data_IF_135059920514
#
_entry.id   IF_135059920514
#
_cell.length_a   1.000
_cell.length_b   1.000
_cell.length_c   1.000
_cell.angle_alpha   90.00
_cell.angle_beta   90.00
_cell.angle_gamma   90.00
#
_symmetry.space_group_name_H-M   'P 1'
#
loop_
_entity.id
_entity.type
_entity.pdbx_description
1 polymer ?
#
# COMPACT_ATOMS: atom_id res chain seq x y z
N UNK A 1 -12.50 -11.17 -27.17
CA UNK A 1 -12.18 -10.33 -26.32
C UNK A 1 -12.60 -9.95 -24.70
N UNK A 2 -12.05 -10.02 -24.20
CA UNK A 2 -12.78 -9.53 -22.52
C UNK A 2 -13.69 -8.29 -22.44
N UNK A 3 -15.33 -8.56 -22.56
CA UNK A 3 -15.74 -7.56 -22.34
C UNK A 3 -15.92 -6.78 -21.11
N UNK A 4 -16.09 -5.63 -20.97
CA UNK A 4 -16.42 -4.80 -20.09
C UNK A 4 -17.62 -4.52 -19.83
N UNK A 5 -17.97 -5.42 -18.32
CA UNK A 5 -19.10 -5.20 -17.91
C UNK A 5 -19.00 -4.02 -17.09
N UNK A 6 -20.24 -3.02 -16.91
CA UNK A 6 -20.41 -1.81 -16.22
C UNK A 6 -21.58 -2.24 -14.83
N UNK A 7 -21.03 -2.39 -13.86
CA UNK A 7 -22.24 -2.43 -12.87
C UNK A 7 -22.32 -1.41 -11.94
N UNK A 8 -23.37 -0.62 -12.20
CA UNK A 8 -24.01 1.08 -11.84
C UNK A 8 -24.94 0.32 -10.79
N UNK A 9 -24.57 -0.03 -9.26
CA UNK A 9 -25.59 0.22 -7.72
C UNK A 9 -25.47 1.23 -7.51
N UNK A 10 -26.68 1.98 -8.28
CA UNK A 10 -27.32 3.18 -7.45
C UNK A 10 -28.10 3.13 -6.29
N UNK A 11 -28.27 2.01 -5.52
CA UNK A 11 -29.20 2.08 -4.59
C UNK A 11 -27.90 1.91 -3.00
N UNK A 12 -26.50 2.14 -3.43
CA UNK A 12 -25.71 2.06 -2.11
C UNK A 12 -25.49 3.63 -2.14
N UNK A 13 -26.04 4.36 -1.30
CA UNK A 13 -25.44 6.20 -1.01
C UNK A 13 -24.50 6.47 0.48
N UNK A 14 -25.23 5.07 1.09
CA UNK A 14 -24.59 5.25 2.68
C UNK A 14 -24.02 3.66 2.87
N UNK A 15 -23.24 3.51 4.17
CA UNK A 15 -22.51 2.53 4.51
C UNK A 15 -22.06 2.69 6.03
N UNK A 16 -22.20 1.28 6.29
CA UNK A 16 -21.75 1.40 7.95
C UNK A 16 -20.71 1.81 8.33
N UNK A 17 -20.12 2.33 9.74
CA UNK A 17 -18.65 2.42 9.97
C UNK A 17 -17.72 1.43 9.64
N UNK A 18 -17.63 0.03 9.70
CA UNK A 18 -17.39 -0.87 9.29
C UNK A 18 -17.34 -1.71 7.70
N UNK A 19 -17.82 -0.91 7.13
CA UNK A 19 -17.95 -0.62 5.55
C UNK A 19 -17.40 0.27 5.47
N UNK A 20 -16.77 1.37 5.87
CA UNK A 20 -16.36 2.66 5.33
C UNK A 20 -14.99 2.53 5.68
N UNK A 21 -14.49 1.79 6.71
CA UNK A 21 -13.11 1.57 6.95
C UNK A 21 -12.83 0.62 5.96
N UNK A 22 -13.65 -0.53 5.75
CA UNK A 22 -13.18 -1.70 4.28
C UNK A 22 -12.66 -1.11 3.20
N UNK A 23 -13.88 0.26 2.79
CA UNK A 23 -13.26 0.96 1.95
C UNK A 23 -12.23 1.71 1.71
N UNK A 24 -11.97 2.06 2.38
CA UNK A 24 -10.49 2.90 2.87
C UNK A 24 -9.51 2.16 2.48
N UNK A 25 -9.67 0.42 3.69
CA UNK A 25 -8.32 0.00 3.36
C UNK A 25 -8.60 -1.07 1.79
N UNK A 26 -9.65 -0.33 0.75
CA UNK A 26 -9.61 -0.99 -0.33
C UNK A 26 -10.35 -2.37 -0.72
N UNK A 27 -10.68 -2.92 0.57
CA UNK A 27 -11.67 -4.10 0.46
C UNK A 27 -12.55 -4.20 -0.36
N UNK A 28 -13.76 -2.80 0.07
CA UNK A 28 -14.92 -2.93 -0.52
C UNK A 28 -14.83 -1.51 -1.48
N UNK A 29 -15.45 -1.84 -2.55
CA UNK A 29 -15.66 -0.88 -3.71
C UNK A 29 -16.75 0.10 -3.88
N UNK A 30 -16.29 1.20 -4.20
CA UNK A 30 -17.91 2.07 -4.82
C UNK A 30 -19.30 1.57 -5.66
N UNK A 31 -19.70 2.70 -5.14
CA UNK A 31 -21.03 1.78 -6.20
C UNK A 31 -21.01 1.51 -7.71
N UNK A 32 -20.05 2.39 -8.68
CA UNK A 32 -19.76 2.29 -10.16
C UNK A 32 -18.04 1.57 -10.43
N UNK A 33 -18.65 0.92 -11.34
CA UNK A 33 -17.09 -0.12 -11.73
C UNK A 33 -17.44 -0.28 -13.20
N UNK A 34 -16.40 -0.41 -13.83
CA UNK A 34 -15.43 -1.87 -14.90
C UNK A 34 -15.18 -2.94 -14.61
N UNK A 35 -15.29 -4.16 -15.11
CA UNK A 35 -15.20 -5.22 -14.56
C UNK A 35 -14.40 -5.99 -15.80
N UNK A 36 -13.38 -6.67 -15.89
CA UNK A 36 -12.81 -7.70 -16.75
C UNK A 36 -12.70 -8.77 -15.87
N UNK A 37 -13.60 -9.45 -15.88
CA UNK A 37 -14.12 -11.01 -15.10
C UNK A 37 -12.61 -11.90 -15.77
N UNK A 38 -11.84 -12.86 -15.02
CA UNK A 38 -11.34 -14.21 -15.05
C UNK A 38 -12.19 -15.34 -14.16
N UNK A 39 -12.26 -16.30 -14.82
CA UNK A 39 -13.56 -17.14 -13.15
C UNK A 39 -12.23 -18.14 -13.09
N UNK A 40 -12.37 -18.85 -12.37
CA UNK A 40 -11.47 -19.61 -11.84
C UNK A 40 -12.47 -20.75 -11.04
N UNK A 41 -12.19 -22.29 -10.81
CA UNK A 41 -12.93 -23.17 -10.36
C UNK A 41 -13.19 -23.53 -9.18
N UNK A 42 -12.41 -23.06 -8.20
CA UNK A 42 -12.45 -23.61 -6.61
C UNK A 42 -13.39 -22.82 -5.60
N UNK A 43 -13.99 -22.09 -6.04
CA UNK A 43 -15.27 -21.29 -5.33
C UNK A 43 -14.39 -20.48 -4.16
N UNK A 44 -13.01 -20.67 -3.71
CA UNK A 44 -12.25 -19.55 -2.97
C UNK A 44 -12.33 -18.01 -3.36
N UNK A 45 -12.46 -17.40 -2.56
CA UNK A 45 -12.28 -15.54 -3.15
C UNK A 45 -10.69 -15.39 -2.39
N UNK A 46 -10.08 -15.26 -3.63
CA UNK A 46 -8.62 -14.53 -3.82
C UNK A 46 -8.63 -13.23 -3.48
N UNK A 47 -7.23 -12.65 -2.68
CA UNK A 47 -7.46 -11.53 -2.34
C UNK A 47 -7.68 -10.29 -3.13
N UNK A 48 -7.69 -10.97 -4.66
CA UNK A 48 -7.96 -10.53 -5.59
C UNK A 48 -9.51 -10.20 -6.03
N UNK A 49 -10.50 -10.79 -5.55
CA UNK A 49 -11.91 -10.99 -5.22
C UNK A 49 -12.59 -10.02 -4.06
N UNK A 50 -11.61 -9.85 -3.03
CA UNK A 50 -11.93 -8.51 -2.19
C UNK A 50 -12.48 -7.25 -2.62
N UNK A 51 -12.57 -6.91 -3.61
CA UNK A 51 -12.41 -5.68 -4.21
C UNK A 51 -13.84 -5.98 -5.08
N UNK A 52 -14.81 -6.67 -5.05
CA UNK A 52 -15.87 -7.26 -5.38
C UNK A 52 -17.20 -7.18 -4.14
N UNK A 53 -16.30 -7.29 -2.98
CA UNK A 53 -17.08 -7.51 -2.11
C UNK A 53 -18.26 -5.73 -1.79
N UNK A 54 -19.57 -6.36 -1.14
CA UNK A 54 -20.94 -5.12 -1.59
C UNK A 54 -20.91 -5.14 -0.13
N UNK A 55 -20.91 -5.86 0.47
CA UNK A 55 -21.15 -5.72 2.28
C UNK A 55 -19.96 -6.77 2.99
N UNK A 56 -19.84 -6.48 4.03
CA UNK A 56 -19.30 -7.00 5.17
C UNK A 56 -19.41 -8.70 5.49
N UNK A 57 -19.22 -9.57 5.34
CA UNK A 57 -19.85 -10.94 5.83
C UNK A 57 -20.41 -10.86 7.30
N UNK A 58 -19.21 -10.20 8.41
CA UNK A 58 -19.42 -10.27 9.77
C UNK A 58 -18.92 -8.72 10.21
N UNK A 59 -18.86 -8.69 11.35
CA UNK A 59 -18.15 -7.16 12.27
C UNK A 59 -16.78 -7.34 11.65
N UNK A 60 -16.50 -6.16 11.10
CA UNK A 60 -15.12 -6.09 10.73
C UNK A 60 -13.53 -6.47 11.30
N UNK A 61 -14.18 -6.55 13.25
CA UNK A 61 -13.04 -6.70 13.92
C UNK A 61 -12.98 -8.43 13.98
N UNK A 62 -14.05 -9.36 13.51
CA UNK A 62 -13.97 -10.45 13.55
C UNK A 62 -13.56 -10.97 12.27
N UNK A 63 -13.63 -10.26 11.26
CA UNK A 63 -12.92 -10.28 9.92
C UNK A 63 -11.49 -10.57 10.46
N UNK A 64 -11.10 -9.24 10.45
CA UNK A 64 -9.29 -9.03 10.88
C UNK A 64 -9.17 -10.27 11.95
N UNK A 65 -9.56 -10.58 12.61
CA UNK A 65 -9.31 -11.89 13.68
C UNK A 65 -9.29 -12.86 13.21
N UNK A 66 -9.84 -13.47 12.08
CA UNK A 66 -10.77 -14.74 11.57
C UNK A 66 -8.84 -14.53 10.46
N UNK A 67 -8.77 -13.93 10.02
CA UNK A 67 -7.73 -13.39 9.06
C UNK A 67 -6.43 -13.50 8.84
N UNK A 68 -6.12 -12.83 10.37
CA UNK A 68 -5.09 -13.17 10.85
C UNK A 68 -4.75 -14.69 11.27
N UNK A 69 -5.78 -15.12 11.80
CA UNK A 69 -5.50 -16.47 12.95
C UNK A 69 -5.41 -17.67 11.39
N UNK A 70 -6.07 -17.43 10.29
CA UNK A 70 -5.84 -18.54 8.84
C UNK A 70 -4.20 -18.09 8.48
N UNK A 71 -3.46 -16.51 8.60
CA UNK A 71 -2.24 -16.32 8.13
C UNK A 71 -1.25 -17.27 8.89
N UNK A 72 -1.24 -16.94 10.41
CA UNK A 72 -0.82 -17.45 11.60
C UNK A 72 -0.72 -19.27 11.48
N UNK A 73 -1.89 -19.38 11.35
CA UNK A 73 -2.14 -21.09 11.22
C UNK A 73 -1.49 -21.56 10.21
N UNK A 74 -1.19 -20.65 9.21
CA UNK A 74 -0.30 -21.25 7.49
C UNK A 74 1.10 -21.28 7.68
N UNK A 75 1.10 -20.17 8.45
CA UNK A 75 2.71 -20.05 9.04
C UNK A 75 2.91 -21.17 9.63
N UNK A 76 2.51 -21.31 11.21
CA UNK A 76 2.73 -22.34 12.35
C UNK A 76 3.10 -23.58 11.22
N UNK A 77 2.05 -24.14 10.32
CA UNK A 77 1.80 -25.47 9.63
C UNK A 77 3.21 -25.16 8.89
N UNK A 78 3.81 -23.88 8.28
CA UNK A 78 4.66 -23.46 7.31
C UNK A 78 6.17 -24.22 7.88
N UNK A 79 6.40 -24.16 9.19
CA UNK A 79 7.06 -24.23 10.40
C UNK A 79 7.38 -25.68 10.70
N UNK A 80 6.30 -26.19 10.64
CA UNK A 80 5.83 -27.39 11.22
C UNK A 80 6.66 -28.23 10.15
N UNK A 81 5.69 -28.57 8.63
CA UNK A 81 5.82 -28.96 7.38
C UNK A 81 6.78 -28.76 6.97
N UNK A 82 7.43 -27.58 6.57
CA UNK A 82 8.20 -26.87 5.13
C UNK A 82 9.52 -27.33 6.40
N UNK A 83 10.41 -27.47 5.33
CA UNK A 83 12.13 -27.80 5.35
C UNK A 83 12.78 -26.44 5.12
N UNK A 84 11.89 -25.83 4.10
CA UNK A 84 12.40 -24.65 2.91
C UNK A 84 12.34 -23.27 4.04
N UNK A 85 13.71 -22.53 4.05
CA UNK A 85 13.41 -21.19 4.96
C UNK A 85 12.47 -20.37 4.28
N UNK A 86 12.96 -20.41 2.84
CA UNK A 86 12.14 -19.56 2.15
C UNK A 86 10.68 -19.60 1.73
N UNK A 87 9.75 -20.59 2.35
CA UNK A 87 8.45 -20.66 2.24
C UNK A 87 8.08 -20.70 3.99
N UNK A 88 8.77 -20.74 4.64
CA UNK A 88 8.23 -19.98 6.29
C UNK A 88 8.42 -18.39 6.18
N UNK A 89 9.60 -17.81 6.00
CA UNK A 89 9.74 -16.16 4.96
C UNK A 89 8.37 -15.84 4.82
N UNK A 90 8.04 -16.56 3.35
CA UNK A 90 6.88 -15.99 2.65
C UNK A 90 5.67 -15.86 3.03
N UNK A 91 5.46 -17.05 4.17
CA UNK A 91 4.01 -17.03 5.52
C UNK A 91 4.16 -16.15 6.60
N UNK A 92 5.67 -15.77 6.76
CA UNK A 92 5.97 -14.75 7.95
C UNK A 92 5.42 -13.44 7.42
N UNK A 93 5.93 -13.22 6.43
CA UNK A 93 6.08 -11.54 5.54
C UNK A 93 4.07 -11.44 5.42
N UNK A 94 3.46 -12.49 4.61
CA UNK A 94 1.87 -12.27 4.96
C UNK A 94 1.34 -11.88 6.41
N UNK A 95 2.15 -12.55 7.27
CA UNK A 95 1.18 -12.05 8.54
C UNK A 95 1.41 -10.82 8.89
N UNK A 96 2.86 -10.17 8.54
CA UNK A 96 2.82 -9.12 9.02
C UNK A 96 2.40 -7.87 8.18
N UNK A 97 2.14 -8.40 6.65
CA UNK A 97 1.14 -7.69 6.17
C UNK A 97 -0.26 -7.25 6.85
N UNK A 98 -0.97 -8.66 7.36
CA UNK A 98 -2.14 -8.58 8.08
C UNK A 98 -2.22 -8.21 9.12
N UNK A 99 -1.03 -7.98 9.89
CA UNK A 99 -0.99 -7.03 11.12
C UNK A 99 -0.92 -5.78 10.51
N UNK A 100 0.07 -5.05 9.68
CA UNK A 100 -0.15 -3.51 9.24
C UNK A 100 -1.56 -3.37 8.53
N UNK A 101 -2.23 -4.73 7.94
CA UNK A 101 -3.76 -4.14 7.88
C UNK A 101 -4.47 -3.92 8.71
N UNK A 102 -4.48 -4.82 10.17
CA UNK A 102 -4.86 -4.19 10.91
C UNK A 102 -4.63 -2.76 11.75
N UNK A 103 -3.30 -2.61 11.61
CA UNK A 103 -2.99 -1.25 12.06
C UNK A 103 -3.97 0.06 11.40
N UNK A 104 -3.88 -0.74 10.31
CA UNK A 104 -4.34 1.14 8.90
C UNK A 104 -6.15 0.78 9.57
N UNK A 105 -6.76 -0.46 9.73
CA UNK A 105 -7.91 -0.48 9.84
C UNK A 105 -8.58 0.53 11.11
N UNK A 106 -7.42 -0.15 12.62
CA UNK A 106 -7.46 0.89 13.67
C UNK A 106 -7.41 2.12 13.87
N UNK A 107 -6.34 2.74 12.65
CA UNK A 107 -6.35 4.35 12.83
C UNK A 107 -7.44 4.71 11.87
N UNK A 108 -8.22 4.12 11.00
CA UNK A 108 -9.42 4.54 10.27
C UNK A 108 -10.70 4.65 11.25
N UNK A 109 -10.72 3.79 11.92
CA UNK A 109 -12.15 3.46 12.93
C UNK A 109 -11.68 4.72 13.68
N UNK A 110 -10.75 4.94 14.47
CA UNK A 110 -10.57 5.74 15.22
C UNK A 110 -10.59 6.92 15.10
N UNK A 111 -10.06 7.22 13.91
CA UNK A 111 -10.20 8.96 13.18
C UNK A 111 -11.93 9.11 12.29
N UNK A 112 -12.59 7.67 12.13
CA UNK A 112 -13.97 8.05 11.87
C UNK A 112 -14.34 8.23 13.16
N UNK A 113 -14.77 7.63 14.23
CA UNK A 113 -15.49 7.36 15.32
C UNK A 113 -15.24 9.10 16.39
N UNK A 114 -13.95 9.57 16.05
CA UNK A 114 -13.30 10.61 16.73
C UNK A 114 -13.76 12.01 15.97
N UNK A 115 -14.42 11.88 14.34
CA UNK A 115 -14.90 12.37 13.42
C UNK A 115 -16.36 12.85 14.13
N UNK A 116 -16.77 11.68 14.19
CA UNK A 116 -18.15 11.66 14.32
C UNK A 116 -19.30 12.37 15.36
N UNK A 117 -18.18 12.06 16.91
CA UNK A 117 -18.23 12.81 18.05
C UNK A 117 -18.03 14.49 17.85
N UNK A 118 -17.67 14.88 16.86
CA UNK A 118 -16.96 16.63 16.58
C UNK A 118 -18.39 17.10 16.12
N UNK A 119 -19.10 18.55 16.62
CA UNK A 119 -19.63 19.07 16.36
C UNK A 119 -19.72 19.40 14.87
N UNK A 120 -18.47 19.64 14.12
CA UNK A 120 -18.60 20.62 13.24
C UNK A 120 -17.96 19.62 12.16
N UNK A 121 -18.32 18.01 12.55
CA UNK A 121 -18.07 16.56 11.96
C UNK A 121 -18.67 16.87 9.99
N UNK A 122 -17.26 16.51 9.49
CA UNK A 122 -17.51 16.63 8.00
C UNK A 122 -18.16 15.37 7.29
N UNK A 123 -18.26 14.10 7.95
CA UNK A 123 -18.67 13.45 8.06
C UNK A 123 -20.45 13.81 8.09
N UNK A 124 -21.21 13.00 7.28
CA UNK A 124 -22.75 13.25 7.14
C UNK A 124 -23.33 12.34 7.47
N UNK A 125 -24.04 11.99 8.36
CA UNK A 125 -24.87 10.37 9.06
C UNK A 125 -26.20 10.75 7.83
N UNK A 126 -26.07 9.60 6.94
CA UNK A 126 -27.49 9.17 6.64
C UNK A 126 -28.42 8.23 7.92
N UNK A 127 -29.24 9.58 8.02
CA UNK A 127 -30.67 8.98 8.89
C UNK A 127 -31.24 7.83 8.11
N UNK A 128 -31.89 8.31 7.38
CA UNK A 128 -32.91 7.05 6.66
C UNK A 128 -32.19 5.84 6.62
N UNK A 129 -31.28 5.32 6.51
CA UNK A 129 -30.56 4.29 6.37
C UNK A 129 -30.39 4.05 8.07
N UNK A 130 -29.86 4.76 8.43
CA UNK A 130 -29.76 4.30 10.19
C UNK A 130 -30.64 3.80 11.03
N UNK A 131 -31.61 4.53 10.50
CA UNK A 131 -33.40 4.23 10.64
C UNK A 131 -33.73 3.06 10.33
N UNK A 132 -33.36 2.76 9.66
CA UNK A 132 -33.99 1.22 9.03
C UNK A 132 -33.41 0.06 9.40
N UNK A 133 -31.64 0.39 9.46
CA UNK A 133 -31.21 -0.55 9.99
C UNK A 133 -30.89 -0.67 11.42
N UNK A 134 -30.95 0.45 11.88
CA UNK A 134 -30.39 0.43 13.48
C UNK A 134 -29.26 0.98 13.67
N UNK A 135 -28.41 0.42 12.35
CA UNK A 135 -26.92 0.98 12.51
C UNK A 135 -26.98 2.52 11.97
N UNK A 136 -25.23 2.94 12.34
CA UNK A 136 -24.80 4.00 12.11
C UNK A 136 -24.34 4.24 10.71
N UNK A 137 -24.91 4.64 9.78
CA UNK A 137 -24.85 4.90 8.54
C UNK A 137 -24.27 6.15 7.94
N UNK A 138 -23.28 6.33 7.04
CA UNK A 138 -22.49 7.62 6.72
C UNK A 138 -22.75 7.53 4.88
N UNK A 139 -22.95 8.66 5.04
CA UNK A 139 -22.94 9.46 2.92
C UNK A 139 -21.61 8.79 2.70
N UNK A 140 -21.79 8.19 1.52
CA UNK A 140 -20.54 8.10 0.93
C UNK A 140 -19.44 9.52 0.20
N UNK A 141 -20.07 10.40 -0.03
CA UNK A 141 -19.86 11.54 -0.24
C UNK A 141 -19.04 11.89 0.78
N UNK A 142 -19.41 12.06 1.53
CA UNK A 142 -18.75 12.70 3.07
C UNK A 142 -17.76 11.95 3.34
N UNK A 143 -17.71 10.69 3.29
CA UNK A 143 -16.55 9.53 3.39
C UNK A 143 -15.38 9.76 2.47
N UNK A 144 -15.80 9.99 1.34
CA UNK A 144 -15.27 10.05 -0.17
C UNK A 144 -14.32 11.22 0.44
N UNK A 145 -14.82 12.90 0.87
CA UNK A 145 -14.31 14.12 0.76
C UNK A 145 -13.06 13.51 2.35
N UNK A 146 -13.54 13.31 3.39
CA UNK A 146 -13.29 12.97 4.51
C UNK A 146 -11.65 12.02 4.45
N UNK A 147 -11.76 11.00 3.78
CA UNK A 147 -10.62 10.17 3.34
C UNK A 147 -9.42 10.66 2.28
N UNK A 148 -10.06 11.74 1.51
CA UNK A 148 -9.48 12.95 0.88
C UNK A 148 -8.68 13.40 1.39
N UNK A 149 -9.06 14.35 2.12
CA UNK A 149 -8.60 15.08 3.17
C UNK A 149 -7.42 14.57 4.20
N UNK A 150 -7.64 13.69 5.21
CA UNK A 150 -7.41 13.20 6.23
C UNK A 150 -6.25 11.87 5.55
N UNK A 151 -6.48 11.23 4.66
CA UNK A 151 -5.27 10.14 4.58
C UNK A 151 -4.69 10.14 2.66
N UNK A 152 -5.42 10.72 1.75
CA UNK A 152 -5.06 10.78 0.46
C UNK A 152 -6.09 9.79 -0.41
N UNK A 153 -7.08 9.10 0.69
CA UNK A 153 -7.43 8.57 -0.43
C UNK A 153 -8.62 8.71 -1.02
N UNK A 154 -9.17 8.22 -2.53
CA UNK A 154 -10.04 8.52 -3.00
C UNK A 154 -11.06 7.51 -3.12
N UNK A 155 -12.21 7.70 -2.55
CA UNK A 155 -12.80 6.36 -2.76
C UNK A 155 -13.68 6.35 -4.12
N UNK A 156 -14.65 7.26 -4.12
CA UNK A 156 -15.10 7.71 -5.46
C UNK A 156 -14.05 7.80 -6.86
N UNK A 157 -14.15 6.83 -7.94
CA UNK A 157 -13.56 7.07 -9.08
C UNK A 157 -14.54 8.56 -9.76
N UNK A 158 -13.64 10.00 -9.95
CA UNK A 158 -14.06 11.20 -10.45
C UNK A 158 -14.13 10.37 -11.82
N UNK A 159 -15.52 10.01 -12.52
CA UNK A 159 -14.73 9.94 -13.78
C UNK A 159 -14.55 10.92 -14.42
N UNK A 160 -13.27 11.11 -14.95
CA UNK A 160 -12.96 11.88 -15.94
C UNK A 160 -13.13 11.20 -17.23
N UNK A 161 -14.21 12.53 -17.71
CA UNK A 161 -15.17 12.25 -18.97
C UNK A 161 -13.63 11.60 -19.86
N UNK A 162 -13.90 10.91 -20.40
CA UNK A 162 -13.34 9.90 -21.62
C UNK A 162 -13.53 10.95 -22.93
N UNK A 163 -12.98 11.95 -23.48
CA UNK A 163 -13.16 12.55 -24.03
C UNK A 163 -13.06 11.61 -25.55
N UNK A 164 -14.16 11.46 -25.97
CA UNK A 164 -14.14 10.00 -26.97
C UNK A 164 -13.89 11.38 -27.91
N UNK A 165 -13.33 11.12 -29.44
CA UNK A 165 -12.87 12.06 -30.91
C UNK A 165 -13.58 13.35 -30.77
N UNK A 166 -11.43 13.78 -31.55
CA UNK A 166 -11.74 14.41 -32.55
C UNK A 166 -10.97 13.24 -33.70
N UNK A 167 -11.97 12.63 -35.06
CA UNK A 167 -11.12 12.80 -36.18
C UNK A 167 -10.98 14.27 -36.94
N UNK A 168 -10.16 14.09 -37.42
CA UNK A 168 -10.18 15.18 -38.34
C UNK A 168 -8.35 14.35 -39.12
N UNK A 169 -8.24 13.76 -40.38
CA UNK A 169 -7.13 13.51 -41.21
C UNK A 169 -7.34 14.42 -42.86
N UNK A 170 -6.45 15.44 -42.68
CA UNK A 170 -5.89 16.13 -43.75
C UNK A 170 -4.87 17.64 -43.36
N UNK A 171 -3.47 17.49 -43.71
CA UNK A 171 -3.25 16.94 -45.23
C UNK A 171 -1.74 17.14 -45.27
N UNK A 172 -1.06 17.14 -46.25
CA UNK A 172 0.22 17.49 -46.73
C UNK A 172 1.73 16.29 -45.69
N UNK A 173 1.88 15.52 -46.43
CA UNK A 173 3.23 14.96 -47.52
C UNK A 173 4.44 15.44 -46.74
N UNK A 174 5.41 14.46 -46.80
CA UNK A 174 5.99 13.40 -47.86
C UNK A 174 7.42 13.37 -46.92
N UNK A 175 8.59 11.85 -46.75
CA UNK A 175 8.29 10.94 -47.14
C UNK A 175 8.76 9.62 -46.03
N UNK A 176 8.98 8.35 -45.55
CA UNK A 176 9.27 7.49 -45.19
C UNK A 176 10.18 6.78 -46.51
N UNK A 177 11.73 6.19 -45.55
CA UNK A 177 11.76 5.53 -45.80
C UNK A 177 12.07 4.21 -44.99
N UNK A 178 12.02 3.18 -45.36
CA UNK A 178 11.34 1.68 -44.17
C UNK A 178 12.60 0.62 -43.50
N UNK A 179 11.68 0.32 -42.22
CA UNK A 179 12.37 -0.88 -41.76
C UNK A 179 13.30 -0.70 -40.27
N UNK A 180 12.72 -1.20 -39.26
CA UNK A 180 13.23 -1.60 -38.21
C UNK A 180 12.63 -2.14 -37.74
N UNK A 181 10.88 -3.51 -37.19
CA UNK A 181 10.43 -4.21 -36.20
C UNK A 181 11.47 -3.73 -35.10
N UNK A 182 10.74 -3.84 -33.60
CA UNK A 182 10.78 -5.24 -32.95
C UNK A 182 11.10 -4.29 -31.59
N UNK A 183 9.91 -4.90 -30.88
CA UNK A 183 9.75 -4.67 -29.25
C UNK A 183 8.89 -3.35 -28.47
N UNK A 184 8.20 -2.97 -28.22
CA UNK A 184 7.50 -3.21 -26.41
C UNK A 184 8.55 -2.65 -25.15
N UNK A 185 7.05 -2.04 -24.56
CA UNK A 185 7.13 -1.64 -23.14
C UNK A 185 7.70 -0.49 -22.99
N UNK A 186 6.68 0.57 -22.42
CA UNK A 186 6.76 1.41 -21.15
C UNK A 186 6.26 2.67 -21.43
N UNK A 187 5.02 2.61 -20.49
CA UNK A 187 4.18 3.80 -20.56
C UNK A 187 3.61 3.74 -19.21
N UNK A 188 4.94 4.40 -18.60
CA UNK A 188 5.04 5.15 -17.27
C UNK A 188 3.67 6.06 -17.04
N UNK A 189 2.96 5.74 -16.18
CA UNK A 189 2.37 6.51 -15.86
C UNK A 189 2.61 7.57 -15.39
N UNK A 190 2.81 9.16 -15.97
CA UNK A 190 3.84 10.35 -15.43
C UNK A 190 2.92 11.18 -13.62
N UNK A 191 3.44 10.40 -13.21
CA UNK A 191 2.89 10.96 -11.36
C UNK A 191 4.18 11.52 -11.12
N UNK A 192 4.18 12.62 -11.49
CA UNK A 192 5.35 13.78 -11.11
C UNK A 192 5.60 13.49 -9.55
N UNK A 193 6.71 12.66 -9.10
CA UNK A 193 7.22 12.79 -7.84
C UNK A 193 7.61 13.90 -7.54
N UNK A 194 7.01 13.92 -6.09
CA UNK A 194 7.52 15.04 -5.21
C UNK A 194 9.35 15.21 -5.39
N UNK A 195 10.00 16.34 -5.85
CA UNK A 195 11.37 16.66 -5.22
C UNK A 195 12.24 15.82 -4.49
N UNK A 196 11.31 15.77 -3.03
CA UNK A 196 11.68 14.96 -2.36
C UNK A 196 12.08 13.58 -1.94
N UNK A 197 10.79 13.40 -2.85
CA UNK A 197 10.82 11.51 -2.99
C UNK A 197 11.89 11.20 -4.08
N UNK A 198 12.11 12.24 -5.06
CA UNK A 198 12.92 12.00 -6.20
C UNK A 198 14.02 11.95 -5.50
N UNK A 199 14.89 12.99 -4.46
CA UNK A 199 15.79 12.39 -3.86
C UNK A 199 16.31 12.01 -3.41
N UNK A 200 15.00 10.83 -2.62
CA UNK A 200 14.69 9.68 -1.68
C UNK A 200 14.90 8.36 -2.72
N UNK A 201 14.30 8.66 -3.60
CA UNK A 201 14.41 7.21 -4.51
C UNK A 201 15.95 7.27 -5.36
N UNK A 202 16.56 8.57 -5.80
CA UNK A 202 18.16 8.57 -6.46
C UNK A 202 19.19 7.94 -5.30
N UNK A 203 18.70 7.98 -4.08
CA UNK A 203 19.69 7.93 -3.08
C UNK A 203 19.84 6.02 -3.21
N UNK A 204 18.67 5.28 -2.83
CA UNK A 204 18.42 4.33 -2.83
C UNK A 204 18.70 3.19 -4.22
N UNK A 205 18.93 4.24 -5.40
CA UNK A 205 18.98 3.33 -6.80
C UNK A 205 20.54 3.18 -6.56
N UNK A 206 21.02 4.11 -6.03
CA UNK A 206 22.71 4.63 -6.29
C UNK A 206 23.40 3.40 -5.20
N UNK A 207 22.56 3.05 -3.54
CA UNK A 207 22.76 2.07 -3.35
C UNK A 207 22.39 0.65 -3.21
N UNK A 208 21.37 0.33 -4.37
CA UNK A 208 21.67 -0.64 -5.13
C UNK A 208 22.68 -0.95 -6.54
N UNK A 209 23.02 -0.29 -7.23
CA UNK A 209 23.66 -0.10 -7.97
C UNK A 209 25.31 -0.25 -7.62
N UNK A 210 25.60 0.11 -6.25
CA UNK A 210 26.54 -0.56 -5.53
C UNK A 210 26.35 -1.90 -5.17
N UNK A 211 25.95 -2.57 -5.43
CA UNK A 211 25.54 -3.80 -5.37
C UNK A 211 24.83 -4.14 -3.20
N UNK A 212 24.34 -2.98 -2.30
CA UNK A 212 24.46 -2.91 -1.59
C UNK A 212 22.59 -2.89 -1.35
N UNK A 213 22.28 -4.03 -0.40
CA UNK A 213 20.93 -3.63 0.09
C UNK A 213 21.00 -2.39 1.00
N UNK A 214 19.97 -1.75 0.96
CA UNK A 214 19.55 -0.52 1.81
C UNK A 214 19.05 -1.16 3.11
N UNK A 215 18.50 -1.85 2.96
CA UNK A 215 18.18 -2.63 4.91
C UNK A 215 19.22 -3.26 5.29
N UNK A 216 20.21 -3.51 4.90
CA UNK A 216 21.06 -4.18 5.10
C UNK A 216 22.42 -3.52 4.93
N UNK A 217 23.24 -2.24 5.36
CA UNK A 217 24.19 -1.63 4.72
C UNK A 217 25.23 -2.24 5.85
N UNK A 218 26.30 -2.53 5.12
CA UNK A 218 27.40 -2.90 5.87
C UNK A 218 28.12 -1.98 6.81
N UNK A 219 28.55 -2.45 7.79
CA UNK A 219 29.50 -1.33 9.08
C UNK A 219 30.58 -0.62 8.25
N UNK A 220 30.70 0.62 8.44
CA UNK A 220 31.65 1.24 7.90
C UNK A 220 33.21 1.13 9.27
N UNK A 221 33.81 -0.10 8.40
CA UNK A 221 35.23 -0.76 8.51
C UNK A 221 36.23 1.10 9.07
N UNK A 222 36.75 1.37 10.22
CA UNK A 222 37.51 2.04 10.31
C UNK A 222 38.54 2.46 9.25
N UNK A 223 39.13 3.30 8.82
CA UNK A 223 39.87 3.40 7.59
C UNK A 223 39.35 3.17 6.37
N UNK A 224 38.30 3.25 5.98
CA UNK A 224 37.87 3.05 4.87
C UNK A 224 36.35 3.87 4.17
N UNK A 225 36.43 4.15 3.42
CA UNK A 225 35.38 4.94 2.66
C UNK A 225 34.02 4.45 3.10
N UNK A 226 33.02 4.72 3.94
CA UNK A 226 31.78 3.78 4.23
C UNK A 226 31.08 3.93 2.83
N UNK A 227 29.37 3.59 2.66
CA UNK A 227 28.33 3.31 1.84
C UNK A 227 28.15 4.75 1.46
N UNK A 228 28.05 5.34 2.87
CA UNK A 228 27.38 6.55 2.41
C UNK A 228 28.27 7.86 1.97
N UNK A 229 29.63 7.45 1.71
CA UNK A 229 30.82 8.61 1.08
C UNK A 229 30.69 7.98 -0.31
N UNK A 230 30.45 6.62 -0.52
CA UNK A 230 30.28 6.43 -1.57
C UNK A 230 29.62 7.13 -2.60
N UNK A 231 27.66 6.99 -1.79
CA UNK A 231 26.90 7.18 -2.11
C UNK A 231 26.80 8.76 -2.52
N UNK A 232 27.69 9.66 -1.93
CA UNK A 232 27.65 10.90 -2.14
C UNK A 232 28.84 11.19 -2.83
N UNK A 233 29.84 10.92 -3.23
CA UNK A 233 30.63 10.74 -4.35
C UNK A 233 30.26 10.19 -5.61
N UNK A 234 28.93 9.61 -6.00
CA UNK A 234 28.56 9.40 -7.15
C UNK A 234 27.45 10.52 -7.38
N UNK A 235 26.36 11.05 -6.26
CA UNK A 235 25.32 12.15 -6.40
C UNK A 235 25.67 13.95 -6.08
N UNK A 236 27.55 13.47 -6.68
CA UNK A 236 28.16 14.76 -6.98
C UNK A 236 28.36 15.28 -7.88
N UNK A 237 27.73 16.76 -8.31
CA UNK A 237 27.06 17.55 -9.50
C UNK A 237 25.56 16.92 -9.78
N UNK A 238 25.20 15.98 -8.94
CA UNK A 238 23.15 15.87 -9.34
C UNK A 238 22.25 16.68 -9.40
N UNK A 239 21.69 17.37 -10.64
CA UNK A 239 20.97 18.64 -10.35
C UNK A 239 19.86 18.19 -8.82
N UNK A 240 19.75 17.03 -8.38
CA UNK A 240 18.47 16.97 -7.22
C UNK A 240 19.45 17.57 -5.72
N UNK A 241 20.58 17.81 -6.03
CA UNK A 241 21.30 17.53 -4.66
C UNK A 241 22.10 18.80 -4.86
N UNK A 242 21.98 19.94 -5.56
CA UNK A 242 22.81 21.14 -5.66
C UNK A 242 23.28 22.07 -4.19
N UNK A 243 22.83 21.42 -3.21
CA UNK A 243 23.02 22.25 -1.59
C UNK A 243 23.87 20.89 -0.92
N UNK A 244 25.19 21.75 -0.32
CA UNK A 244 25.88 20.46 0.56
C UNK A 244 24.82 20.00 1.87
N UNK A 245 24.08 20.61 2.29
CA UNK A 245 23.57 19.60 3.02
C UNK A 245 22.17 18.64 2.93
N UNK A 246 21.49 18.74 1.49
CA UNK A 246 20.40 18.43 1.20
C UNK A 246 20.56 16.75 1.13
N UNK A 247 22.00 16.08 0.60
CA UNK A 247 22.29 14.98 1.25
C UNK A 247 21.65 14.22 2.31
N UNK A 248 22.93 15.18 3.08
CA UNK A 248 23.12 14.20 4.59
C UNK A 248 21.15 14.61 5.38
N UNK A 249 20.71 15.64 4.82
CA UNK A 249 19.29 15.55 5.51
C UNK A 249 18.26 14.41 4.88
N UNK A 250 18.42 14.07 3.63
CA UNK A 250 17.46 12.78 2.83
C UNK A 250 18.60 11.58 3.59
N UNK A 251 19.42 11.52 3.84
CA UNK A 251 20.15 10.09 4.22
C UNK A 251 19.68 9.98 5.50
N UNK A 252 19.53 10.65 6.54
CA UNK A 252 18.91 11.02 7.82
C UNK A 252 17.79 10.84 7.79
N UNK A 253 16.38 10.85 6.96
CA UNK A 253 15.23 10.73 6.57
C UNK A 253 15.50 9.23 6.37
N UNK A 254 15.87 8.73 5.49
CA UNK A 254 15.66 7.61 5.11
C UNK A 254 16.26 6.21 6.04
N UNK A 255 16.96 6.97 7.20
CA UNK A 255 17.09 6.33 8.31
C UNK A 255 16.17 6.42 9.13
N UNK A 256 15.85 7.90 9.71
CA UNK A 256 14.84 7.44 10.62
C UNK A 256 13.44 6.41 10.25
N UNK A 257 12.83 7.13 8.79
CA UNK A 257 11.98 5.93 8.42
C UNK A 257 12.81 4.40 7.93
N UNK A 258 13.22 3.89 8.42
CA UNK A 258 14.34 2.57 8.74
C UNK A 258 13.89 1.67 6.94
N UNK A 259 14.34 3.22 6.22
CA UNK A 259 14.46 2.75 5.04
C UNK A 259 16.35 2.26 4.64
N UNK A 260 16.84 2.91 5.21
CA UNK A 260 18.17 2.86 5.55
C UNK A 260 18.34 2.16 7.24
N UNK A 261 19.37 0.93 7.17
CA UNK A 261 19.22 0.33 8.19
C UNK A 261 20.98 0.01 8.20
N UNK A 262 21.69 0.21 8.89
CA UNK A 262 23.12 -0.82 9.13
C UNK A 262 22.82 -1.96 9.96
N UNK A 263 23.99 -3.05 9.45
CA UNK A 263 23.91 -3.99 9.51
C UNK A 263 24.08 -4.36 11.48
N UNK A 264 24.69 -3.74 12.03
CA UNK A 264 24.63 -3.67 13.31
C UNK A 264 23.33 -3.19 14.32
N UNK A 265 22.43 -2.30 13.74
CA UNK A 265 21.15 -2.02 14.18
C UNK A 265 20.08 -3.22 14.26
N UNK A 266 20.40 -4.15 12.82
CA UNK A 266 19.40 -5.69 13.41
C UNK A 266 19.85 -6.37 14.56
N UNK A 267 19.48 -6.06 15.39
CA UNK A 267 19.20 -6.75 16.60
C UNK A 267 18.02 -8.02 16.61
N UNK A 268 18.90 -9.22 16.36
CA UNK A 268 17.92 -10.09 16.60
C UNK A 268 17.75 -10.37 18.12
N UNK A 269 15.96 -10.99 18.52
CA UNK A 269 15.69 -10.81 19.51
C UNK A 269 16.69 -11.68 20.49
N UNK A 270 17.26 -11.30 21.79
CA UNK A 270 18.16 -12.40 22.74
C UNK A 270 17.03 -13.09 23.42
N UNK A 271 17.23 -14.53 23.08
CA UNK A 271 16.87 -15.69 23.58
C UNK A 271 17.35 -15.12 24.76
N UNK A 272 16.14 -15.00 26.23
CA UNK A 272 16.11 -15.04 27.38
C UNK A 272 16.19 -16.57 27.40
N UNK A 273 17.69 -17.07 28.18
CA UNK A 273 17.90 -18.08 29.41
C UNK A 273 17.54 -18.14 30.65
N UNK A 274 16.74 -19.12 30.37
CA UNK A 274 15.85 -19.94 31.76
C UNK A 274 17.11 -19.90 32.50
N UNK A 275 16.56 -18.93 33.54
CA UNK A 275 17.55 -19.32 35.02
C UNK A 275 16.90 -20.85 35.90
N UNK A 276 17.96 -21.39 35.93
CA UNK A 276 17.54 -22.55 36.65
C UNK A 276 17.94 -21.90 37.98
N UNK A 277 17.02 -22.30 38.91
CA UNK A 277 17.39 -22.76 40.53
C UNK A 277 17.03 -23.46 40.97
N UNK A 278 17.44 -24.75 41.33
CA UNK A 278 17.36 -25.82 42.14
C UNK A 278 18.25 -25.30 43.20
N UNK A 279 17.90 -25.41 44.56
CA UNK A 279 18.61 -24.78 45.65
C UNK A 279 17.61 -24.89 46.61
N UNK A 280 17.46 -25.25 47.51
CA UNK A 280 17.46 -26.55 48.82
C UNK A 280 17.86 -25.10 50.12
N UNK A 281 17.03 -26.10 50.85
CA UNK A 281 16.38 -25.55 52.43
C UNK A 281 15.32 -26.44 52.89
#
# INVERSE_FOLDING_TARGET
MPEEEIFVNLEQESCTVDEAVAKMLGWLRPPIHRRIIKVTPYGEIPPAYLPTMRHLPMPLDELLTQQREMTRSEFLDACVIYKSYEAIEEKEKKVIECDERIRKASIYLRAIKKELTNKTSMLVIDQEATDETGELHITLDSLDQFAREKFGIALLDSLEPISSTENNPSTAQSPIPPDTQTTRDSHQDNKKLSRMQQQEHAVLEIIKELGHNPKCLPVNTPGKAGVKAEVRKRLDGHPLFKGSTIFEKTWERLRSRKELVYADEVSFPQKNTMGDTCGGG
#
